data_IF_747208411723
#
_entry.id   IF_747208411723
#
_cell.length_a   1.000
_cell.length_b   1.000
_cell.length_c   1.000
_cell.angle_alpha   90.00
_cell.angle_beta   90.00
_cell.angle_gamma   90.00
#
_symmetry.space_group_name_H-M   'P 1'
#
loop_
_entity.id
_entity.type
_entity.pdbx_description
1 polymer ?
#
# COMPACT_ATOMS: atom_id res chain seq x y z
N UNK A 1 4.89 -20.00 -17.29
CA UNK A 1 4.32 -18.78 -18.10
C UNK A 1 4.77 -17.48 -17.61
N UNK A 2 4.57 -16.48 -18.35
CA UNK A 2 4.94 -15.11 -18.37
C UNK A 2 3.26 -14.15 -17.61
N UNK A 3 3.53 -13.85 -16.53
CA UNK A 3 2.77 -12.95 -15.74
C UNK A 3 2.18 -11.95 -17.29
N UNK A 4 0.95 -11.53 -17.06
CA UNK A 4 -0.27 -10.94 -18.00
C UNK A 4 -1.22 -10.18 -17.29
N UNK A 5 -0.91 -8.83 -17.09
CA UNK A 5 -1.91 -7.83 -16.70
C UNK A 5 -3.46 -7.71 -17.21
N UNK A 6 -4.47 -7.65 -16.59
CA UNK A 6 -5.73 -7.74 -17.14
C UNK A 6 -5.92 -6.64 -18.71
N UNK A 7 -6.83 -7.24 -19.24
CA UNK A 7 -7.21 -6.17 -19.84
C UNK A 7 -7.71 -4.86 -20.04
N UNK A 8 -7.28 -3.73 -20.65
CA UNK A 8 -7.49 -2.47 -19.74
C UNK A 8 -8.92 -2.08 -19.54
N UNK A 9 -9.84 -2.50 -20.24
CA UNK A 9 -11.27 -2.46 -19.90
C UNK A 9 -11.55 -3.37 -18.17
N UNK A 10 -10.80 -4.55 -18.73
CA UNK A 10 -10.78 -5.12 -16.95
C UNK A 10 -10.83 -4.18 -15.93
N UNK A 11 -9.37 -3.61 -16.31
CA UNK A 11 -8.86 -2.53 -15.21
C UNK A 11 -9.71 -1.29 -15.01
N UNK A 12 -10.27 -0.58 -15.58
CA UNK A 12 -11.18 0.01 -15.79
C UNK A 12 -12.46 0.09 -14.78
N UNK A 13 -12.53 -1.75 -15.37
CA UNK A 13 -14.03 -1.42 -14.55
C UNK A 13 -13.54 -2.25 -12.98
N UNK A 14 -12.57 -2.85 -12.84
CA UNK A 14 -11.73 -2.91 -11.21
C UNK A 14 -11.90 -1.27 -10.91
N UNK A 15 -11.46 -0.29 -11.31
CA UNK A 15 -11.26 1.15 -10.80
C UNK A 15 -12.63 1.51 -10.14
N UNK A 16 -13.41 1.60 -11.41
CA UNK A 16 -14.85 1.85 -10.80
C UNK A 16 -15.68 1.40 -9.84
N UNK A 17 -15.09 -0.26 -9.47
CA UNK A 17 -15.51 -0.93 -8.09
C UNK A 17 -15.01 -1.03 -7.12
N UNK A 18 -14.01 -0.50 -6.77
CA UNK A 18 -13.35 -0.02 -5.81
C UNK A 18 -13.41 1.49 -5.05
N UNK A 19 -13.97 1.55 -3.99
CA UNK A 19 -13.54 2.69 -3.27
C UNK A 19 -12.77 2.86 -2.10
N UNK A 20 -12.52 1.79 -1.41
CA UNK A 20 -11.61 1.39 -0.49
C UNK A 20 -9.86 1.05 -1.10
N UNK A 21 -8.98 1.73 -0.42
CA UNK A 21 -7.42 1.27 -0.87
C UNK A 21 -6.83 1.47 0.47
N UNK A 22 -6.45 0.27 0.76
CA UNK A 22 -5.52 0.27 1.46
C UNK A 22 -3.55 0.44 1.05
N UNK A 23 -3.21 1.11 1.74
CA UNK A 23 -2.03 1.98 0.77
C UNK A 23 -0.50 1.34 1.47
N UNK A 24 0.36 0.36 0.71
CA UNK A 24 1.22 -0.18 1.57
C UNK A 24 2.41 0.35 1.25
N UNK A 25 2.89 0.87 2.25
CA UNK A 25 4.32 1.54 1.82
C UNK A 25 4.17 3.37 1.57
N UNK A 26 3.15 3.52 1.92
CA UNK A 26 2.49 5.64 1.95
C UNK A 26 3.28 6.26 2.56
N UNK A 27 4.07 7.41 2.41
CA UNK A 27 4.86 8.01 3.03
C UNK A 27 4.01 9.67 2.96
N UNK A 28 4.01 9.94 4.34
CA UNK A 28 4.05 11.35 4.83
C UNK A 28 4.48 12.76 3.90
N UNK A 29 5.77 12.11 3.57
CA UNK A 29 6.63 13.10 2.74
C UNK A 29 5.86 13.38 1.58
N UNK A 30 5.80 14.73 0.99
CA UNK A 30 4.79 14.88 -0.11
C UNK A 30 5.82 14.77 -1.49
N UNK A 31 7.22 14.83 -1.28
CA UNK A 31 8.20 14.53 -2.75
C UNK A 31 8.12 12.84 -2.81
N UNK A 32 7.33 11.78 -2.46
CA UNK A 32 7.72 11.20 -2.50
C UNK A 32 6.42 10.33 -3.50
N UNK A 33 6.55 9.59 -4.61
CA UNK A 33 5.42 9.59 -5.69
C UNK A 33 4.14 8.86 -4.45
N UNK A 34 4.23 7.67 -3.49
CA UNK A 34 3.15 7.39 -2.71
C UNK A 34 2.68 8.34 -2.19
N UNK A 35 3.44 9.66 -1.58
CA UNK A 35 2.40 10.88 -1.17
C UNK A 35 1.30 10.88 -2.49
N UNK A 36 2.13 11.58 -3.77
CA UNK A 36 1.32 12.34 -4.87
C UNK A 36 0.52 11.36 -5.19
N UNK A 37 0.03 9.83 -5.40
CA UNK A 37 -0.51 9.08 -5.84
C UNK A 37 -1.91 8.91 -4.89
N UNK A 38 -1.42 9.06 -3.82
CA UNK A 38 -2.25 8.89 -2.48
C UNK A 38 -3.65 10.07 -2.58
N UNK A 39 -3.16 11.59 -2.36
CA UNK A 39 -3.28 12.45 -2.90
C UNK A 39 -4.25 12.64 -4.04
N UNK A 40 -3.70 12.46 -5.19
CA UNK A 40 -4.59 12.44 -6.49
C UNK A 40 -5.51 11.21 -6.03
N UNK A 41 -5.30 9.85 -5.72
CA UNK A 41 -6.43 9.07 -5.73
C UNK A 41 -8.02 9.36 -4.71
N UNK A 42 -7.45 10.38 -3.58
CA UNK A 42 -7.91 10.96 -2.44
C UNK A 42 -9.19 12.14 -3.31
N UNK A 43 -8.62 12.66 -4.06
CA UNK A 43 -9.25 13.86 -5.25
C UNK A 43 -10.00 13.07 -6.54
N UNK A 44 -10.18 12.06 -6.62
CA UNK A 44 -11.02 11.37 -7.67
C UNK A 44 -12.40 10.80 -6.78
N UNK A 45 -11.99 10.74 -5.33
CA UNK A 45 -13.08 10.27 -4.75
C UNK A 45 -12.65 9.00 -3.85
N UNK A 46 -11.63 8.56 -3.93
CA UNK A 46 -11.14 7.16 -3.24
C UNK A 46 -11.20 7.01 -1.72
N UNK A 47 -11.48 6.77 -0.90
CA UNK A 47 -11.18 6.16 0.30
C UNK A 47 -9.49 5.71 0.38
N UNK A 48 -8.24 6.14 1.51
CA UNK A 48 -7.15 5.68 1.32
C UNK A 48 -6.91 5.53 2.28
N UNK A 49 -6.39 4.10 2.80
CA UNK A 49 -6.81 3.69 4.26
C UNK A 49 -4.64 3.59 4.34
N UNK A 50 -4.24 4.36 4.97
CA UNK A 50 -2.38 4.28 5.29
C UNK A 50 -1.61 2.83 5.68
N UNK A 51 -1.32 1.80 5.11
CA UNK A 51 -0.23 0.46 5.56
C UNK A 51 0.84 0.90 5.86
N UNK A 52 1.53 0.82 6.90
CA UNK A 52 3.00 1.12 6.84
C UNK A 52 3.83 0.04 7.83
N UNK A 53 3.86 -1.33 7.19
CA UNK A 53 4.79 -2.40 7.68
C UNK A 53 6.34 -2.14 7.92
N UNK A 54 6.69 -2.03 9.36
CA UNK A 54 7.58 -1.72 9.87
C UNK A 54 8.90 -2.83 9.51
N UNK A 55 9.66 -1.90 8.89
CA UNK A 55 10.94 -2.64 8.10
C UNK A 55 11.90 -3.27 9.45
N UNK A 56 12.12 -4.77 8.94
CA UNK A 56 13.09 -5.23 9.05
C UNK A 56 12.34 -6.31 10.20
N UNK A 57 12.79 -8.25 9.44
CA UNK A 57 12.58 -9.03 10.09
C UNK A 57 12.71 -9.08 11.45
N UNK A 58 11.95 -8.84 12.48
CA UNK A 58 11.93 -9.60 14.14
C UNK A 58 10.40 -9.55 14.34
N UNK A 59 9.63 -10.71 14.70
CA UNK A 59 8.55 -11.18 15.66
C UNK A 59 8.26 -9.79 17.13
N UNK A 60 6.65 -9.44 17.26
CA UNK A 60 6.99 -8.43 18.56
C UNK A 60 6.90 -9.50 19.70
N UNK A 61 8.25 -8.74 20.10
CA UNK A 61 8.59 -9.08 21.37
C UNK A 61 8.62 -7.69 22.58
N UNK A 62 6.92 -7.58 23.27
CA UNK A 62 7.25 -6.91 24.02
C UNK A 62 6.20 -5.48 24.02
N UNK A 63 4.80 -5.17 24.88
CA UNK A 63 4.30 -3.98 24.87
C UNK A 63 5.20 -2.94 25.17
N UNK A 64 4.81 -1.80 25.37
CA UNK A 64 4.96 0.05 25.41
C UNK A 64 6.31 0.58 25.06
N UNK A 65 6.49 1.68 25.18
CA UNK A 65 6.31 3.36 25.47
C UNK A 65 6.86 3.79 24.66
N UNK A 66 5.82 4.86 24.77
CA UNK A 66 6.08 6.46 24.10
C UNK A 66 7.44 6.90 24.77
N UNK A 67 8.25 7.39 24.60
CA UNK A 67 9.21 8.85 25.21
C UNK A 67 9.96 9.77 23.88
N UNK A 68 9.66 10.78 23.36
CA UNK A 68 10.67 11.71 23.10
C UNK A 68 11.02 12.18 24.13
N UNK A 69 12.42 12.19 24.23
CA UNK A 69 13.67 13.42 25.08
C UNK A 69 15.09 13.50 24.39
N UNK A 70 15.74 14.47 24.39
CA UNK A 70 17.10 14.83 24.24
C UNK A 70 18.06 13.99 23.49
N UNK A 71 18.81 14.72 22.70
CA UNK A 71 20.13 14.42 22.00
C UNK A 71 20.89 15.28 22.63
N UNK A 72 22.30 15.04 23.05
CA UNK A 72 23.40 15.36 23.13
C UNK A 72 24.19 15.08 21.94
N UNK A 73 24.05 15.93 21.25
CA UNK A 73 25.65 15.79 20.40
C UNK A 73 27.15 15.27 20.29
N UNK A 74 27.97 14.22 20.27
CA UNK A 74 29.35 14.00 19.59
C UNK A 74 29.72 12.82 19.19
N UNK A 75 30.64 12.66 18.13
CA UNK A 75 31.03 11.93 17.57
C UNK A 75 31.28 10.05 17.66
N UNK A 76 31.33 9.74 16.84
CA UNK A 76 32.42 8.70 16.87
C UNK A 76 32.02 6.97 17.46
N UNK A 77 30.88 6.37 16.25
CA UNK A 77 30.84 4.84 16.16
C UNK A 77 30.36 3.97 15.13
N UNK A 78 30.98 3.55 14.37
CA UNK A 78 30.11 2.83 13.86
C UNK A 78 29.12 1.83 14.38
N UNK A 79 28.04 2.06 14.65
CA UNK A 79 26.50 1.33 15.23
C UNK A 79 25.71 1.05 13.96
N UNK A 80 25.24 -0.20 13.86
CA UNK A 80 23.78 -0.40 12.81
C UNK A 80 22.98 0.01 13.87
N UNK A 81 23.10 1.28 13.61
CA UNK A 81 21.17 2.13 14.28
C UNK A 81 20.01 1.62 13.50
N UNK A 82 19.62 0.45 13.96
CA UNK A 82 18.33 0.46 13.27
C UNK A 82 17.42 1.59 13.73
N UNK A 83 17.43 2.54 12.75
CA UNK A 83 16.69 3.98 12.08
C UNK A 83 15.45 3.28 12.28
N UNK A 84 14.54 3.42 13.79
CA UNK A 84 13.22 3.23 14.20
C UNK A 84 13.38 4.15 13.20
N UNK A 85 12.56 4.40 12.28
CA UNK A 85 11.68 5.61 11.75
C UNK A 85 10.53 5.46 12.59
N UNK A 86 10.29 6.83 13.41
CA UNK A 86 8.91 6.47 14.40
C UNK A 86 7.25 6.27 13.12
N UNK A 87 6.60 5.88 13.64
CA UNK A 87 5.23 5.56 13.62
C UNK A 87 4.65 6.70 13.22
N UNK A 88 4.24 7.33 12.19
CA UNK A 88 3.41 8.51 11.68
C UNK A 88 2.01 7.94 12.51
N UNK A 89 1.52 8.86 13.11
CA UNK A 89 -0.04 8.19 13.68
C UNK A 89 -0.99 8.31 12.70
N UNK A 90 -0.80 9.56 11.43
CA UNK A 90 -1.97 9.86 10.51
C UNK A 90 -0.96 10.54 9.36
N UNK A 91 -1.84 9.67 8.08
CA UNK A 91 -1.29 10.51 6.74
C UNK A 91 -2.57 10.57 6.09
N UNK A 92 -2.23 11.90 5.34
CA UNK A 92 -3.82 12.21 4.91
C UNK A 92 -4.99 12.26 5.48
N UNK A 93 -5.06 13.21 6.35
CA UNK A 93 -6.30 12.68 7.58
C UNK A 93 -6.83 11.16 7.76
N UNK A 94 -5.55 10.35 7.71
CA UNK A 94 -6.22 8.94 7.66
C UNK A 94 -5.48 7.97 8.99
N UNK A 95 -5.93 7.54 9.85
CA UNK A 95 -5.23 6.67 10.35
C UNK A 95 -4.08 6.01 9.91
N UNK A 96 -2.86 5.84 10.31
CA UNK A 96 -1.87 4.46 9.94
C UNK A 96 -1.66 3.34 10.40
N UNK A 97 -2.02 2.16 10.02
CA UNK A 97 -1.71 1.01 10.35
C UNK A 97 -0.58 0.11 10.15
N UNK A 98 -0.14 -0.76 11.04
CA UNK A 98 0.62 -1.21 10.92
C UNK A 98 1.22 -2.34 9.97
N UNK A 99 -0.15 -2.93 9.82
CA UNK A 99 0.08 -4.36 8.90
C UNK A 99 -1.49 -4.02 8.33
N UNK A 100 -2.15 -5.09 7.40
CA UNK A 100 -3.20 -5.65 6.53
C UNK A 100 -4.26 -6.03 7.82
N UNK A 101 -3.63 -6.79 8.59
CA UNK A 101 -4.60 -7.35 9.38
C UNK A 101 -5.00 -6.57 11.35
N UNK A 102 -4.29 -5.70 11.38
CA UNK A 102 -4.87 -4.71 12.05
C UNK A 102 -6.38 -3.65 11.42
N UNK A 103 -6.38 -4.11 10.17
CA UNK A 103 -6.99 -3.02 9.54
C UNK A 103 -8.72 -2.79 10.15
N UNK A 104 -9.32 -2.16 10.18
CA UNK A 104 -10.97 -2.20 11.37
C UNK A 104 -11.41 -2.37 9.96
N UNK A 105 -11.61 -2.94 8.83
CA UNK A 105 -12.68 -3.36 7.56
C UNK A 105 -11.21 -4.13 6.48
N UNK A 106 -11.94 -4.63 5.86
CA UNK A 106 -11.04 -5.39 4.63
C UNK A 106 -11.19 -4.12 3.58
N UNK A 107 -10.03 -3.79 3.27
CA UNK A 107 -10.18 -3.17 1.82
C UNK A 107 -10.53 -3.49 0.16
N UNK A 108 -11.46 -2.55 -0.82
CA UNK A 108 -11.64 -3.41 -1.97
C UNK A 108 -10.19 -3.64 -2.63
N UNK A 109 -9.04 -3.14 -2.86
CA UNK A 109 -7.71 -3.62 -3.32
C UNK A 109 -6.95 -3.12 -2.36
N UNK A 110 -5.84 -3.53 -2.51
CA UNK A 110 -4.41 -3.33 -1.69
C UNK A 110 -3.54 -2.42 -2.85
N UNK A 111 -2.67 -1.38 -2.32
CA UNK A 111 -2.41 -0.56 -3.65
C UNK A 111 -0.54 -1.02 -2.70
N UNK A 112 0.54 -1.48 -3.88
CA UNK A 112 1.77 -1.40 -3.02
C UNK A 112 2.59 -0.81 -3.75
N UNK A 113 3.60 0.68 -2.50
CA UNK A 113 5.02 1.14 -2.82
C UNK A 113 5.83 0.69 -2.00
N UNK A 114 6.17 -1.13 -1.92
CA UNK A 114 6.98 -1.36 -1.37
C UNK A 114 7.97 -2.76 -2.94
N UNK A 115 9.60 -2.40 -2.29
CA UNK A 115 10.52 -3.26 -2.96
C UNK A 115 9.77 -4.69 -3.16
N UNK A 116 10.00 -5.57 -4.76
CA UNK A 116 9.08 -6.48 -4.79
C UNK A 116 9.53 -7.56 -4.07
N UNK A 117 10.61 -7.49 -3.32
CA UNK A 117 11.19 -8.55 -1.83
C UNK A 117 10.13 -8.71 -0.86
N UNK A 118 9.56 -7.76 -0.59
CA UNK A 118 8.05 -7.64 0.07
C UNK A 118 6.89 -8.33 -0.18
N UNK A 119 6.71 -7.80 -1.86
CA UNK A 119 5.41 -8.37 -2.34
C UNK A 119 4.83 -10.33 -1.84
N UNK A 120 5.66 -11.10 -2.03
CA UNK A 120 5.19 -12.39 -1.33
C UNK A 120 4.39 -12.55 0.26
N UNK A 121 5.28 -11.71 1.02
CA UNK A 121 4.50 -11.05 2.11
C UNK A 121 3.28 -10.79 2.27
N UNK A 122 3.10 -9.78 1.33
CA UNK A 122 1.95 -9.08 1.15
C UNK A 122 0.88 -9.96 0.36
N UNK A 123 1.10 -10.54 -0.54
CA UNK A 123 0.25 -11.68 -0.90
C UNK A 123 -0.28 -12.82 0.15
N UNK A 124 0.67 -13.43 1.16
CA UNK A 124 0.03 -14.50 2.15
C UNK A 124 -0.87 -13.35 3.17
N UNK A 125 -0.74 -12.20 3.45
CA UNK A 125 -2.13 -11.10 3.77
C UNK A 125 -3.18 -10.91 3.25
N UNK A 126 -3.13 -10.94 2.05
CA UNK A 126 -4.02 -10.72 1.07
C UNK A 126 -4.94 -12.40 1.37
N UNK A 127 -4.66 -13.34 0.54
CA UNK A 127 -4.90 -14.40 0.70
C UNK A 127 -5.46 -15.15 2.07
N UNK A 128 -4.57 -14.84 3.40
CA UNK A 128 -5.50 -14.94 4.56
C UNK A 128 -6.44 -13.90 4.92
N UNK A 129 -6.96 -12.60 4.38
CA UNK A 129 -7.77 -11.91 4.58
C UNK A 129 -8.72 -11.78 3.48
N UNK A 130 -8.85 -12.74 2.49
CA UNK A 130 -9.65 -12.81 1.64
C UNK A 130 -9.57 -11.70 0.63
N UNK A 131 -8.73 -10.81 0.94
CA UNK A 131 -8.77 -9.76 -0.14
C UNK A 131 -8.26 -9.94 -1.89
N UNK A 132 -9.48 -9.31 -2.42
CA UNK A 132 -9.50 -9.98 -3.79
C UNK A 132 -8.78 -9.24 -5.09
N UNK A 133 -8.39 -7.95 -4.76
CA UNK A 133 -7.52 -6.75 -5.51
C UNK A 133 -6.30 -6.91 -4.92
N UNK A 134 -5.44 -6.86 -5.54
CA UNK A 134 -3.89 -6.37 -5.61
C UNK A 134 -3.42 -5.86 -6.08
N UNK A 135 -3.26 -4.37 -6.29
CA UNK A 135 -1.98 -4.16 -7.68
C UNK A 135 -0.24 -3.38 -6.97
N UNK A 136 0.41 -3.72 -7.40
CA UNK A 136 1.72 -3.21 -7.54
C UNK A 136 2.01 -2.25 -8.72
N UNK A 137 2.52 -1.02 -8.34
CA UNK A 137 2.78 0.37 -8.34
C UNK A 137 4.06 0.44 -9.34
N UNK A 138 4.46 1.04 -10.34
CA UNK A 138 5.33 1.37 -11.43
C UNK A 138 6.68 0.84 -10.99
N UNK A 139 7.34 0.07 -11.38
CA UNK A 139 8.67 -0.56 -11.27
C UNK A 139 8.73 -1.37 -10.08
N UNK A 140 7.41 -2.09 -9.27
CA UNK A 140 7.54 -3.18 -8.40
C UNK A 140 6.89 -4.40 -9.35
N UNK A 141 8.01 -5.19 -9.95
CA UNK A 141 7.58 -6.80 -10.54
C UNK A 141 8.06 -8.00 -9.36
N UNK A 142 7.15 -8.75 -9.52
CA UNK A 142 7.32 -10.05 -9.04
C UNK A 142 6.03 -11.07 -9.42
N UNK A 143 6.92 -11.66 -10.45
CA UNK A 143 5.85 -12.74 -11.39
C UNK A 143 5.36 -13.72 -10.24
N UNK A 144 6.26 -14.31 -10.18
CA UNK A 144 6.20 -15.63 -8.92
C UNK A 144 4.96 -15.53 -7.54
N UNK A 145 5.02 -14.22 -6.96
CA UNK A 145 3.88 -13.71 -6.47
C UNK A 145 2.73 -13.08 -6.96
N UNK A 146 2.86 -12.81 -8.13
CA UNK A 146 1.14 -12.61 -9.08
C UNK A 146 0.50 -13.39 -9.28
N UNK A 147 0.93 -14.41 -10.17
CA UNK A 147 0.74 -16.31 -10.33
C UNK A 147 0.29 -16.71 -8.87
N UNK A 148 0.93 -16.73 -7.76
CA UNK A 148 0.60 -17.58 -6.61
C UNK A 148 -0.78 -16.18 -6.09
N UNK A 149 -1.02 -15.35 -6.38
CA UNK A 149 -2.03 -14.01 -5.54
C UNK A 149 -3.48 -14.68 -7.21
N UNK A 150 -2.91 -15.19 -7.91
CA UNK A 150 -3.71 -15.41 -8.82
C UNK A 150 -5.00 -17.14 -8.59
N UNK A 151 -3.38 -17.72 -8.57
CA UNK A 151 -4.35 -19.28 -7.69
C UNK A 151 -5.13 -19.48 -6.82
N UNK A 152 -5.27 -17.81 -6.55
CA UNK A 152 -6.08 -18.25 -5.16
C UNK A 152 -7.21 -17.26 -4.86
N UNK A 153 -7.37 -16.42 -6.37
CA UNK A 153 -8.07 -15.56 -6.87
C UNK A 153 -8.40 -14.57 -7.08
N UNK A 154 -6.79 -14.00 -6.55
CA UNK A 154 -6.78 -12.51 -6.21
C UNK A 154 -6.75 -11.93 -7.55
N UNK A 155 -7.27 -10.93 -8.32
CA UNK A 155 -6.95 -10.32 -9.33
C UNK A 155 -5.31 -9.48 -8.82
N UNK A 156 -4.50 -9.61 -10.18
CA UNK A 156 -3.16 -8.62 -9.93
C UNK A 156 -2.77 -7.73 -11.06
N UNK A 157 -2.61 -6.62 -10.56
CA UNK A 157 -2.22 -5.92 -11.48
C UNK A 157 -1.34 -5.40 -10.84
N UNK A 158 0.24 -5.43 -12.25
CA UNK A 158 1.40 -5.21 -11.66
C UNK A 158 2.07 -4.14 -12.94
N UNK A 159 3.31 -3.60 -12.12
CA UNK A 159 4.02 -2.24 -13.01
C UNK A 159 2.78 -1.22 -13.92
N UNK A 160 1.98 -0.76 -12.87
CA UNK A 160 1.32 0.47 -13.44
C UNK A 160 1.18 1.16 -12.35
N UNK A 161 0.74 2.85 -12.61
CA UNK A 161 0.20 3.34 -11.70
C UNK A 161 -1.36 3.49 -11.85
N UNK A 162 -1.65 3.38 -10.34
CA UNK A 162 -3.82 3.56 -10.36
C UNK A 162 -3.80 4.65 -10.49
N UNK A 163 -3.41 5.89 -9.74
CA UNK A 163 -3.82 7.38 -10.09
C UNK A 163 -3.80 7.65 -11.83
N UNK A 164 -2.51 7.39 -12.20
CA UNK A 164 -2.72 7.56 -13.86
C UNK A 164 -3.74 6.59 -15.08
N UNK A 165 -3.66 5.68 -14.37
CA UNK A 165 -4.76 4.84 -14.66
C UNK A 165 -6.82 5.56 -14.53
N UNK A 166 -6.75 5.58 -13.61
CA UNK A 166 -8.05 6.14 -13.02
C UNK A 166 -7.98 7.80 -13.88
N UNK A 167 -7.06 8.70 -14.15
CA UNK A 167 -7.28 9.52 -14.61
C UNK A 167 -7.42 9.06 -16.03
N UNK A 168 -6.46 8.88 -17.07
CA UNK A 168 -6.76 7.71 -18.25
C UNK A 168 -8.33 7.51 -18.28
N UNK A 169 -8.15 6.71 -17.64
CA UNK A 169 -9.90 6.53 -17.76
C UNK A 169 -11.16 6.81 -17.64
N UNK A 170 -10.77 8.15 -16.89
CA UNK A 170 -12.14 9.17 -16.41
C UNK A 170 -12.80 8.70 -14.92
N UNK A 171 -12.11 8.10 -14.20
CA UNK A 171 -12.58 7.05 -13.15
C UNK A 171 -12.66 7.82 -12.12
N UNK A 172 -14.20 8.03 -11.55
CA UNK A 172 -14.59 9.02 -10.33
C UNK A 172 -15.52 8.59 -9.37
N UNK A 173 -15.19 7.89 -8.34
CA UNK A 173 -16.29 6.50 -7.62
C UNK A 173 -17.17 7.45 -6.94
N UNK A 174 -16.68 8.57 -6.88
CA UNK A 174 -17.29 9.47 -5.75
C UNK A 174 -18.42 10.43 -6.32
N UNK A 175 -17.79 11.27 -7.11
CA UNK A 175 -19.15 11.83 -8.18
C UNK A 175 -19.93 11.07 -8.75
N UNK A 176 -19.67 9.46 -9.49
CA UNK A 176 -20.72 8.95 -10.01
C UNK A 176 -21.62 8.43 -8.91
N UNK A 177 -22.27 8.52 -7.39
CA UNK A 177 -22.65 8.56 -6.60
C UNK A 177 -23.79 9.46 -6.41
N UNK A 178 -23.54 11.01 -6.74
CA UNK A 178 -23.97 12.06 -6.67
C UNK A 178 -24.92 12.45 -7.54
N UNK A 179 -25.47 11.78 -8.32
CA UNK A 179 -26.48 12.07 -9.71
C UNK A 179 -27.16 11.27 -9.73
#
# INVERSE_FOLDING_TARGET
MTFSNPEPEQIRRLLHSVHSIAMVGLSPNQSRPSFRVASGLQSLGYRIIPVRPRHGGAEPSGAGVAAAHLLPQSAGFASNVTEVRPMVAEVLGEKVFPDLESLPELPDIVDVFRAAKHVPAIVESCIKLGIKNLWLQEGIIHEEAAQRAGGAGITVVMDRCMWRDAVKFGVHPRREQAS
#
